data_IF_521486214544
#
_entry.id   IF_521486214544
#
_cell.length_a   1.000
_cell.length_b   1.000
_cell.length_c   1.000
_cell.angle_alpha   90.00
_cell.angle_beta   90.00
_cell.angle_gamma   90.00
#
_symmetry.space_group_name_H-M   'P 1'
#
loop_
_entity.id
_entity.type
_entity.pdbx_description
1 polymer ?
#
# COMPACT_ATOMS: atom_id res chain seq x y z
N UNK A 1 16.25 -9.37 -14.67
CA UNK A 1 16.51 -10.36 -14.06
C UNK A 1 14.67 -10.89 -14.13
N UNK A 2 14.34 -12.02 -14.21
CA UNK A 2 13.42 -12.48 -13.69
C UNK A 2 11.93 -11.87 -13.06
N UNK A 3 13.13 -11.97 -11.49
CA UNK A 3 11.96 -11.41 -10.21
C UNK A 3 11.62 -9.74 -10.13
N UNK A 4 12.75 -9.15 -10.82
CA UNK A 4 12.53 -7.94 -10.61
C UNK A 4 11.19 -7.46 -11.76
N UNK A 5 11.27 -7.76 -13.10
CA UNK A 5 10.06 -7.57 -14.09
C UNK A 5 9.28 -8.16 -13.71
N UNK A 6 8.80 -9.23 -13.41
CA UNK A 6 7.64 -9.32 -12.70
C UNK A 6 6.82 -8.55 -11.45
N UNK A 7 8.11 -8.25 -10.65
CA UNK A 7 7.36 -7.34 -9.84
C UNK A 7 6.57 -6.20 -10.28
N UNK A 8 7.65 -5.50 -11.34
CA UNK A 8 7.30 -4.47 -12.12
C UNK A 8 6.21 -4.11 -13.15
N UNK A 9 6.01 -5.68 -13.58
CA UNK A 9 4.93 -6.41 -14.54
C UNK A 9 3.28 -6.18 -13.40
N UNK A 10 3.74 -6.77 -12.41
CA UNK A 10 2.56 -6.22 -11.28
C UNK A 10 2.08 -5.18 -10.42
N UNK A 11 3.46 -4.63 -10.37
CA UNK A 11 2.79 -3.33 -9.89
C UNK A 11 2.51 -2.43 -11.00
N UNK A 12 2.95 -2.13 -12.19
CA UNK A 12 2.43 -1.39 -13.07
C UNK A 12 0.83 -1.83 -13.61
N UNK A 13 0.58 -3.30 -13.51
CA UNK A 13 -1.21 -4.14 -13.53
C UNK A 13 -1.76 -3.28 -12.22
N UNK A 14 -1.57 -3.20 -11.14
CA UNK A 14 -1.79 -2.63 -10.09
C UNK A 14 -2.38 -0.65 -10.26
N UNK A 15 -1.10 -0.33 -10.85
CA UNK A 15 -1.33 1.31 -11.04
C UNK A 15 -2.11 1.62 -12.13
N UNK A 16 -2.56 0.56 -13.50
CA UNK A 16 -3.45 0.80 -13.88
C UNK A 16 -4.52 0.18 -13.74
N UNK A 17 -4.94 0.11 -12.66
CA UNK A 17 -6.00 -0.99 -12.52
C UNK A 17 -7.02 0.41 -11.67
N UNK A 18 -6.85 1.60 -11.52
CA UNK A 18 -7.38 2.94 -10.69
C UNK A 18 -6.79 2.67 -9.18
N UNK A 19 -6.31 1.95 -8.92
CA UNK A 19 -5.36 2.23 -7.21
C UNK A 19 -4.65 3.50 -6.86
N UNK A 20 -4.90 3.17 -5.66
CA UNK A 20 -4.19 5.01 -5.04
C UNK A 20 -2.60 3.75 -3.92
N UNK A 21 -1.46 4.25 -4.43
CA UNK A 21 -0.31 3.71 -3.62
C UNK A 21 -0.06 4.95 -2.73
N UNK A 22 -0.18 3.71 -1.40
CA UNK A 22 0.02 5.05 -0.02
C UNK A 22 1.14 4.31 0.45
N UNK A 23 2.37 5.00 1.48
CA UNK A 23 3.57 4.39 2.09
C UNK A 23 4.37 5.81 1.96
N UNK A 24 5.78 5.36 2.15
CA UNK A 24 7.02 6.09 2.79
C UNK A 24 7.77 5.93 1.61
N UNK A 25 8.14 7.13 0.62
CA UNK A 25 9.21 7.83 -0.34
C UNK A 25 8.16 7.28 -1.82
N UNK A 26 6.84 7.07 -1.67
CA UNK A 26 6.34 7.13 -2.87
C UNK A 26 5.94 8.17 -3.57
N UNK A 27 6.34 9.03 -3.16
CA UNK A 27 5.67 10.66 -3.91
C UNK A 27 7.03 10.83 -4.06
N UNK A 28 8.36 10.47 -3.92
CA UNK A 28 10.05 11.09 -4.14
C UNK A 28 10.50 10.30 -5.45
N UNK A 29 11.05 10.88 -6.18
CA UNK A 29 11.71 9.92 -7.66
C UNK A 29 13.21 9.68 -7.32
N UNK A 30 13.38 8.54 -7.99
CA UNK A 30 14.81 8.06 -7.55
C UNK A 30 15.02 7.00 -6.30
N UNK A 31 14.16 6.65 -5.83
CA UNK A 31 14.20 5.85 -4.70
C UNK A 31 14.09 4.62 -4.93
N UNK A 32 15.55 3.92 -5.11
CA UNK A 32 15.38 2.86 -5.45
C UNK A 32 14.13 1.29 -5.17
N UNK A 33 14.08 1.71 -3.84
CA UNK A 33 13.00 0.35 -2.98
C UNK A 33 11.85 1.01 -3.69
N UNK A 34 11.51 1.92 -3.38
CA UNK A 34 9.85 2.46 -3.98
C UNK A 34 10.02 3.04 -5.60
N UNK A 35 10.88 2.61 -6.34
CA UNK A 35 10.76 3.21 -7.86
C UNK A 35 9.41 2.74 -8.31
N UNK A 36 9.00 1.79 -8.40
CA UNK A 36 7.93 1.14 -9.04
C UNK A 36 6.51 2.12 -8.54
N UNK A 37 6.40 3.08 -7.59
CA UNK A 37 5.77 4.06 -7.19
C UNK A 37 5.45 5.08 -8.50
N UNK A 38 6.58 5.14 -9.02
CA UNK A 38 6.54 5.88 -10.51
C UNK A 38 5.37 5.24 -11.79
N UNK A 39 5.11 4.52 -11.37
CA UNK A 39 3.53 4.35 -12.17
C UNK A 39 2.66 4.43 -11.95
N UNK A 40 2.77 4.97 -10.89
CA UNK A 40 1.17 5.90 -11.00
C UNK A 40 1.44 7.24 -10.77
N UNK A 41 0.26 7.90 -10.92
CA UNK A 41 -0.28 9.35 -11.69
C UNK A 41 0.50 10.12 -10.15
N UNK A 42 0.98 11.03 -10.02
CA UNK A 42 1.58 12.39 -8.68
C UNK A 42 0.24 12.30 -7.89
N UNK A 43 -1.19 12.46 -8.31
CA UNK A 43 -2.11 12.81 -7.35
C UNK A 43 -2.81 11.28 -7.30
N UNK A 44 -2.21 10.10 -7.06
CA UNK A 44 -2.57 8.85 -7.03
C UNK A 44 -1.35 7.98 -6.05
N UNK A 45 -0.51 9.10 -5.42
CA UNK A 45 0.41 9.01 -4.30
C UNK A 45 0.46 9.73 -3.03
N UNK A 46 0.30 8.95 -2.40
CA UNK A 46 0.10 9.53 -0.66
C UNK A 46 1.45 9.24 -0.23
N UNK A 47 2.26 10.28 -0.02
CA UNK A 47 3.41 10.05 0.92
C UNK A 47 2.84 9.62 2.43
N UNK A 48 3.24 9.16 2.99
CA UNK A 48 2.88 8.53 4.41
C UNK A 48 5.01 9.24 5.60
N UNK A 49 4.41 9.57 6.84
CA UNK A 49 5.09 9.60 7.68
C UNK A 49 5.43 8.03 8.33
N UNK A 50 6.31 7.65 8.58
CA UNK A 50 6.80 5.98 9.35
C UNK A 50 5.95 6.13 10.77
N UNK A 51 5.16 5.09 9.95
CA UNK A 51 3.73 4.84 11.12
C UNK A 51 2.71 3.93 10.15
N UNK A 52 3.68 2.58 10.16
CA UNK A 52 3.05 1.55 9.72
C UNK A 52 1.66 1.04 10.06
N UNK A 53 1.20 1.61 11.50
CA UNK A 53 -0.05 1.24 11.64
C UNK A 53 -1.04 1.89 11.54
N UNK A 54 -0.80 3.50 11.20
CA UNK A 54 -1.37 4.08 10.72
C UNK A 54 -1.30 4.05 9.19
N UNK A 55 -0.72 3.75 8.26
CA UNK A 55 -0.87 3.37 7.18
C UNK A 55 -1.70 2.46 6.91
N UNK A 56 -1.65 1.36 7.58
CA UNK A 56 -2.57 0.18 7.04
C UNK A 56 -3.69 0.40 8.11
N UNK A 57 -4.60 1.33 9.35
CA UNK A 57 -5.60 1.67 9.39
C UNK A 57 -5.77 2.42 8.16
N UNK A 58 -5.13 3.76 7.63
CA UNK A 58 -5.70 4.42 6.54
C UNK A 58 -6.09 3.06 5.25
N UNK A 59 -5.18 2.32 5.07
CA UNK A 59 -5.73 1.44 4.10
C UNK A 59 -7.01 0.65 4.20
N UNK A 60 -6.97 0.80 5.33
CA UNK A 60 -8.59 -0.26 5.77
C UNK A 60 -9.48 1.18 5.39
N UNK A 61 -9.29 2.26 6.08
CA UNK A 61 -10.49 3.15 5.92
C UNK A 61 -10.49 3.55 4.38
N UNK A 62 -9.72 3.63 3.71
CA UNK A 62 -10.00 3.95 1.96
C UNK A 62 -10.52 2.73 1.23
N UNK A 63 -10.79 1.70 2.17
CA UNK A 63 -10.99 0.55 1.14
C UNK A 63 -12.50 0.35 1.63
N UNK A 64 -13.41 0.89 2.99
CA UNK A 64 -14.33 1.33 3.02
C UNK A 64 -15.23 2.39 2.49
N UNK A 65 -14.20 3.22 1.73
CA UNK A 65 -14.88 4.49 1.49
C UNK A 65 -14.73 3.88 -0.33
N UNK A 66 -14.20 3.03 -0.61
CA UNK A 66 -14.55 2.40 -1.86
C UNK A 66 -12.92 2.57 -3.04
N UNK A 67 -11.99 3.63 -1.99
CA UNK A 67 -11.21 3.03 -2.81
C UNK A 67 -10.44 1.91 -2.89
N UNK A 68 -9.28 1.93 -3.79
CA UNK A 68 -8.24 0.49 -3.90
C UNK A 68 -7.00 0.85 -3.24
N UNK A 69 -6.60 0.82 -2.05
CA UNK A 69 -5.40 1.70 -1.83
C UNK A 69 -4.11 0.07 -2.12
N UNK A 70 -3.02 0.66 -2.34
CA UNK A 70 -1.77 -0.01 -2.44
C UNK A 70 -0.94 0.24 -1.53
N UNK A 71 -0.75 -0.36 -0.36
CA UNK A 71 0.21 -0.39 1.00
C UNK A 71 1.52 -0.82 0.54
N UNK A 72 2.71 0.19 0.68
CA UNK A 72 3.93 -0.64 0.40
C UNK A 72 4.88 -0.71 1.46
N UNK A 73 4.77 -1.40 1.98
CA UNK A 73 5.97 -1.28 2.94
C UNK A 73 7.63 -1.81 2.65
N UNK A 74 9.03 -1.03 2.41
CA UNK A 74 10.08 -1.33 2.13
C UNK A 74 10.27 -2.91 2.39
N UNK A 75 10.49 -2.70 3.55
CA UNK A 75 10.85 -3.93 4.23
C UNK A 75 9.94 -4.99 4.53
N UNK A 76 10.37 -6.12 4.68
CA UNK A 76 9.26 -7.18 5.53
C UNK A 76 9.10 -6.73 7.11
N UNK A 77 10.18 -6.57 7.57
CA UNK A 77 10.62 -6.21 9.34
C UNK A 77 9.20 -5.28 9.71
N UNK A 78 9.01 -3.83 8.47
CA UNK A 78 8.66 -2.90 9.12
C UNK A 78 6.60 -3.03 8.95
N UNK A 79 6.23 -4.46 7.92
CA UNK A 79 5.57 -4.64 7.87
C UNK A 79 5.03 -5.16 9.04
N UNK A 80 5.60 -6.17 10.11
CA UNK A 80 5.53 -6.49 11.62
C UNK A 80 5.23 -5.32 12.43
N UNK A 81 5.49 -4.36 11.81
CA UNK A 81 5.26 -2.97 12.98
C UNK A 81 3.32 -2.80 12.71
N UNK A 82 3.11 -3.23 11.71
CA UNK A 82 1.35 -2.78 11.36
C UNK A 82 0.74 -4.42 11.89
N UNK A 83 1.41 -5.05 12.34
CA UNK A 83 0.62 -6.75 12.87
C UNK A 83 -0.74 -6.16 13.23
N UNK A 84 -0.98 -5.02 14.19
CA UNK A 84 -2.05 -4.96 15.06
C UNK A 84 -3.32 -4.48 13.77
N UNK A 85 -2.87 -4.06 13.52
CA UNK A 85 -4.17 -3.93 12.16
C UNK A 85 -4.43 -4.51 10.79
N UNK A 86 -3.92 -5.65 10.61
CA UNK A 86 -3.16 -6.85 9.97
C UNK A 86 -4.56 -7.51 10.50
N UNK A 87 -3.95 -8.04 11.60
CA UNK A 87 -4.83 -9.33 12.02
C UNK A 87 -6.08 -8.98 12.75
N UNK A 88 -5.51 -7.93 14.05
CA UNK A 88 -7.13 -7.70 15.06
C UNK A 88 -7.93 -6.93 14.11
N UNK A 89 -7.76 -6.06 12.98
CA UNK A 89 -8.65 -5.08 12.37
C UNK A 89 -9.32 -5.88 11.07
N UNK A 90 -7.88 -5.58 10.50
CA UNK A 90 -8.20 -5.70 8.64
C UNK A 90 -8.95 -7.52 8.57
N UNK A 91 -8.31 -7.99 9.06
CA UNK A 91 -8.49 -9.95 9.18
C UNK A 91 -9.78 -9.90 9.29
N UNK A 92 -10.19 -9.12 10.64
CA UNK A 92 -11.48 -9.34 11.24
C UNK A 92 -12.75 -8.66 10.86
N UNK A 93 -12.13 -7.57 10.19
CA UNK A 93 -13.51 -6.70 10.09
C UNK A 93 -15.02 -7.27 9.49
N UNK A 94 -14.74 -8.40 8.10
CA UNK A 94 -16.43 -8.91 7.82
C UNK A 94 -17.05 -9.36 9.31
N UNK A 95 -16.00 -10.30 10.24
CA UNK A 95 -16.57 -10.50 11.19
C UNK A 95 -17.16 -10.28 12.45
N UNK A 96 -16.69 -8.68 12.51
CA UNK A 96 -17.35 -7.68 13.34
C UNK A 96 -18.40 -6.59 12.79
N UNK A 97 -18.83 -7.07 11.77
CA UNK A 97 -19.88 -6.46 11.28
C UNK A 97 -19.82 -5.30 10.47
N UNK A 98 -18.37 -5.34 9.75
CA UNK A 98 -18.18 -4.49 8.46
C UNK A 98 -18.41 -4.91 7.25
N UNK A 99 -18.10 -3.93 6.53
CA UNK A 99 -18.28 -4.46 5.12
C UNK A 99 -17.36 -4.15 4.34
N UNK A 100 -16.52 -4.41 3.38
CA UNK A 100 -15.27 -4.54 2.85
C UNK A 100 -15.37 -4.72 1.35
#
# INVERSE_FOLDING_TARGET
MKYLEEVDRGMKLLADSGTTIIGQAVAYKGHAITRQAEFWAEDKRVELPVAEEMQTGMALGMSLTGDIPVSIYPRMNFLICAANQLINHLDKWELMGGGV
#
